data_IF_927793497713
#
_entry.id   IF_927793497713
#
_cell.length_a   1.000
_cell.length_b   1.000
_cell.length_c   1.000
_cell.angle_alpha   90.00
_cell.angle_beta   90.00
_cell.angle_gamma   90.00
#
_symmetry.space_group_name_H-M   'P 1'
#
loop_
_entity.id
_entity.type
_entity.pdbx_description
1 polymer ?
#
# COMPACT_ATOMS: atom_id res chain seq x y z
N UNK A 1 -3.92 8.62 6.88
CA UNK A 1 -3.74 7.95 5.26
C UNK A 1 -4.56 6.86 4.96
N UNK A 2 -5.06 7.19 3.90
CA UNK A 2 -6.27 6.00 3.63
C UNK A 2 -6.17 5.35 2.09
N UNK A 3 -6.57 4.65 1.75
CA UNK A 3 -7.06 3.84 0.05
C UNK A 3 -8.47 4.58 -1.20
N UNK A 4 -8.43 4.36 -2.05
CA UNK A 4 -9.55 4.97 -2.70
C UNK A 4 -9.64 4.13 -3.75
N UNK A 5 -10.42 2.67 -4.20
CA UNK A 5 -10.65 2.18 -5.26
C UNK A 5 -11.92 2.55 -5.73
N UNK A 6 -11.54 1.97 -7.19
CA UNK A 6 -12.55 2.15 -8.63
C UNK A 6 -12.62 0.89 -9.04
N UNK A 7 -13.66 0.18 -8.59
CA UNK A 7 -13.90 -1.55 -9.28
C UNK A 7 -14.14 -1.62 -10.80
N UNK A 8 -14.61 -0.21 -11.69
CA UNK A 8 -14.78 -0.23 -12.80
C UNK A 8 -13.77 0.58 -13.48
N UNK A 9 -12.11 0.96 -12.68
CA UNK A 9 -11.77 2.27 -13.42
C UNK A 9 -11.87 3.65 -13.51
N UNK A 10 -10.99 4.05 -13.09
CA UNK A 10 -10.78 5.70 -13.16
C UNK A 10 -10.40 6.48 -14.35
N UNK A 11 -10.12 7.69 -14.91
CA UNK A 11 -9.67 8.39 -15.92
C UNK A 11 -9.49 7.23 -16.96
N UNK A 12 -8.40 6.70 -17.65
CA UNK A 12 -7.98 6.24 -19.19
C UNK A 12 -8.14 4.74 -18.46
N UNK A 13 -8.22 4.25 -17.93
CA UNK A 13 -8.38 2.87 -17.41
C UNK A 13 -10.15 2.10 -17.18
N UNK A 14 -10.84 3.25 -17.12
CA UNK A 14 -12.58 3.14 -17.05
C UNK A 14 -12.97 2.10 -17.74
N UNK A 15 -13.30 0.65 -17.53
CA UNK A 15 -14.25 -0.03 -17.67
C UNK A 15 -12.82 -1.18 -18.75
N UNK A 16 -11.94 -1.01 -18.23
CA UNK A 16 -10.83 -2.27 -18.48
C UNK A 16 -10.21 -2.54 -17.45
N UNK A 17 -10.02 -1.46 -16.57
CA UNK A 17 -8.50 -2.11 -14.79
C UNK A 17 -9.53 -1.46 -13.65
N UNK A 18 -9.19 -2.39 -12.63
CA UNK A 18 -9.84 -1.52 -11.38
C UNK A 18 -8.17 -0.68 -11.25
N UNK A 19 -8.68 0.75 -10.45
CA UNK A 19 -7.59 1.44 -10.45
C UNK A 19 -8.01 1.95 -8.49
N UNK A 20 -6.06 1.85 -8.09
CA UNK A 20 -6.15 1.97 -6.92
C UNK A 20 -5.29 3.02 -6.74
N UNK A 21 -5.79 3.68 -5.68
CA UNK A 21 -5.08 4.97 -5.50
C UNK A 21 -4.89 5.24 -3.46
N UNK A 22 -3.65 6.10 -3.40
CA UNK A 22 -3.26 6.26 -1.99
C UNK A 22 -3.59 7.77 -1.42
N UNK A 23 -3.97 7.86 -0.84
CA UNK A 23 -4.57 9.45 -0.17
C UNK A 23 -3.57 9.46 0.71
N UNK A 24 -3.10 10.63 0.94
CA UNK A 24 -2.79 11.82 2.42
C UNK A 24 -3.71 12.18 2.83
N UNK A 25 -3.95 12.03 4.19
CA UNK A 25 -5.10 12.10 4.50
C UNK A 25 -4.28 13.49 6.15
N UNK A 26 -4.83 14.78 6.12
CA UNK A 26 -4.48 15.23 6.97
C UNK A 26 -4.52 15.05 8.87
N UNK A 27 -3.74 15.42 9.34
CA UNK A 27 -3.68 14.47 11.08
C UNK A 27 -3.28 15.57 11.78
N UNK A 28 -3.56 15.38 13.03
CA UNK A 28 -3.18 16.23 13.90
C UNK A 28 -2.07 16.61 14.43
N UNK A 29 -1.30 15.07 14.47
CA UNK A 29 0.49 15.09 14.43
C UNK A 29 1.05 15.86 13.04
N UNK A 30 0.53 16.47 11.82
CA UNK A 30 1.12 16.67 10.72
C UNK A 30 2.29 17.81 11.25
N UNK A 31 2.20 18.89 12.13
CA UNK A 31 3.63 19.55 12.47
C UNK A 31 4.77 19.28 12.89
N UNK A 32 4.34 17.70 13.34
CA UNK A 32 6.10 16.98 13.37
C UNK A 32 6.05 16.01 12.73
N UNK A 33 5.29 15.86 11.27
CA UNK A 33 5.56 14.84 10.57
C UNK A 33 6.64 14.58 9.39
N UNK A 34 7.28 15.37 8.67
CA UNK A 34 8.02 14.95 7.78
C UNK A 34 7.16 15.43 6.20
N UNK A 35 7.53 16.49 5.33
CA UNK A 35 6.72 16.84 4.27
C UNK A 35 7.80 17.34 3.42
N UNK A 36 7.35 16.85 1.70
CA UNK A 36 6.32 16.13 1.32
C UNK A 36 6.36 14.65 1.53
N UNK A 37 5.66 14.07 1.75
CA UNK A 37 5.53 12.83 2.36
C UNK A 37 6.32 11.82 1.00
N UNK A 38 6.86 11.22 1.00
CA UNK A 38 8.37 10.64 0.23
C UNK A 38 9.10 9.11 0.10
N UNK A 39 7.71 8.19 0.86
CA UNK A 39 7.77 7.03 1.05
C UNK A 39 7.24 5.88 0.03
N UNK A 40 8.23 5.18 -0.50
CA UNK A 40 7.49 3.99 -1.09
C UNK A 40 6.33 3.70 -1.10
N UNK A 41 5.24 3.59 -1.32
CA UNK A 41 3.93 3.36 -1.22
C UNK A 41 4.08 1.79 -2.25
N UNK A 42 3.42 0.77 -1.74
CA UNK A 42 3.07 -0.64 -2.09
C UNK A 42 1.75 -0.98 -1.88
N UNK A 43 1.38 -1.65 -3.29
CA UNK A 43 0.02 -1.98 -2.95
C UNK A 43 -0.11 -3.98 -3.46
N UNK A 44 -0.75 -4.07 -2.98
CA UNK A 44 -0.72 -5.99 -3.29
C UNK A 44 -2.14 -6.31 -2.98
N UNK A 45 -2.53 -6.80 -3.90
CA UNK A 45 -4.23 -7.46 -4.35
C UNK A 45 -3.31 -9.15 -3.87
N UNK A 46 -4.23 -9.81 -3.06
CA UNK A 46 -4.11 -10.91 -2.52
C UNK A 46 -4.73 -12.29 -3.08
N UNK A 47 -3.76 -13.22 -4.03
CA UNK A 47 -4.50 -14.58 -4.45
C UNK A 47 -4.81 -15.11 -2.72
N UNK A 48 -6.01 -15.46 -3.32
CA UNK A 48 -6.55 -16.68 -2.22
C UNK A 48 -6.92 -17.98 -2.12
N UNK A 49 -5.18 -18.16 -3.25
CA UNK A 49 -5.60 -19.73 -3.44
C UNK A 49 -4.11 -20.17 -2.98
N UNK A 50 -3.95 -21.47 -2.41
CA UNK A 50 -2.77 -21.85 -2.14
C UNK A 50 -1.20 -21.51 -2.88
N UNK A 51 -1.78 -20.93 -3.79
CA UNK A 51 -0.30 -20.63 -5.08
C UNK A 51 0.57 -19.40 -4.71
N UNK A 52 -0.63 -18.63 -3.76
CA UNK A 52 -0.48 -17.29 -3.16
C UNK A 52 0.38 -16.10 -4.52
N UNK A 53 0.36 -16.38 -5.72
CA UNK A 53 0.41 -15.21 -6.86
C UNK A 53 0.14 -14.34 -6.76
N UNK A 54 0.36 -13.29 -5.29
CA UNK A 54 0.12 -11.69 -5.20
C UNK A 54 0.16 -11.01 -5.91
N UNK A 55 -0.47 -10.12 -6.92
CA UNK A 55 -0.39 -8.92 -7.45
C UNK A 55 0.09 -8.20 -6.58
N UNK A 56 1.45 -7.21 -6.80
CA UNK A 56 2.13 -6.50 -6.48
C UNK A 56 2.89 -5.56 -7.56
N UNK A 57 2.58 -3.88 -7.42
CA UNK A 57 3.06 -2.90 -7.83
C UNK A 57 3.17 -1.89 -6.71
N UNK A 58 3.82 -1.31 -6.82
CA UNK A 58 4.24 -0.25 -6.27
C UNK A 58 4.83 1.37 -7.00
N UNK A 59 4.40 2.85 -5.96
CA UNK A 59 5.25 3.84 -6.51
C UNK A 59 6.09 4.49 -5.60
N UNK A 60 7.10 5.10 -6.09
CA UNK A 60 7.75 6.41 -5.43
C UNK A 60 6.43 7.53 -5.26
N UNK A 61 6.69 8.58 -4.27
CA UNK A 61 5.63 9.68 -4.60
C UNK A 61 7.01 10.52 -5.32
N UNK A 62 5.76 11.42 -6.22
CA UNK A 62 6.46 12.47 -7.06
C UNK A 62 6.85 13.69 -5.94
N UNK A 63 7.57 14.24 -5.23
CA UNK A 63 7.97 15.31 -4.08
C UNK A 63 7.51 16.62 -4.68
N UNK A 64 6.99 17.06 -5.84
CA UNK A 64 6.54 18.38 -6.67
C UNK A 64 5.10 17.71 -6.72
N UNK A 65 4.22 16.97 -6.77
CA UNK A 65 2.89 16.76 -6.63
C UNK A 65 2.04 17.51 -5.60
N UNK A 66 1.56 18.16 -5.84
CA UNK A 66 0.21 18.57 -4.75
C UNK A 66 -0.45 17.36 -4.12
N UNK A 67 -0.14 16.12 -4.10
CA UNK A 67 -1.20 14.95 -3.87
C UNK A 67 -0.11 14.79 -2.75
N UNK A 68 1.60 14.92 -2.18
CA UNK A 68 2.20 14.51 -1.66
C UNK A 68 2.66 15.51 -0.01
N UNK A 69 2.28 17.10 -0.72
CA UNK A 69 2.40 17.60 0.12
C UNK A 69 2.25 17.85 1.76
N UNK A 70 1.78 18.74 2.67
CA UNK A 70 1.65 18.87 3.24
C UNK A 70 0.18 19.19 3.28
N UNK A 71 -1.02 17.98 4.11
CA UNK A 71 -2.43 18.90 3.64
C UNK A 71 -2.68 20.06 4.57
N UNK A 72 -3.65 20.75 3.14
CA UNK A 72 -4.36 21.53 3.75
C UNK A 72 -6.03 21.46 4.15
N UNK A 73 -6.12 20.70 3.31
CA UNK A 73 -7.56 20.34 3.53
C UNK A 73 -7.73 19.17 4.35
N UNK A 74 -8.93 18.19 4.45
CA UNK A 74 -8.73 16.66 4.95
C UNK A 74 -8.41 15.59 4.50
N UNK A 75 -8.07 15.44 3.11
CA UNK A 75 -7.58 14.89 2.47
C UNK A 75 -6.86 16.14 1.04
N UNK A 76 -5.56 15.06 0.56
CA UNK A 76 -5.05 15.42 -0.69
C UNK A 76 -5.48 15.16 -2.19
N UNK A 77 -5.15 15.33 -2.95
CA UNK A 77 -5.67 14.68 -4.37
C UNK A 77 -5.07 13.35 -4.32
N UNK A 78 -6.07 11.97 -4.45
CA UNK A 78 -5.65 10.64 -4.99
C UNK A 78 -4.62 10.66 -5.99
N UNK A 79 -3.37 9.91 -5.33
CA UNK A 79 -2.21 9.54 -6.94
C UNK A 79 -2.29 7.78 -6.49
N UNK A 80 -1.94 7.06 -7.77
CA UNK A 80 -1.96 5.86 -7.53
C UNK A 80 -1.66 4.99 -8.86
N UNK A 81 -2.20 4.17 -9.18
CA UNK A 81 -2.30 3.39 -10.03
C UNK A 81 -3.30 3.22 -10.83
N UNK A 82 -3.74 4.02 -11.97
CA UNK A 82 -5.01 3.69 -12.57
C UNK A 82 -5.23 2.27 -13.20
N UNK A 83 -3.97 1.43 -14.27
CA UNK A 83 -4.31 0.34 -14.27
C UNK A 83 -3.81 -0.53 -13.30
N UNK A 84 -4.27 -0.74 -12.39
CA UNK A 84 -3.91 -1.70 -11.28
C UNK A 84 -3.81 -3.29 -11.78
N UNK A 85 -5.03 -3.34 -12.25
CA UNK A 85 -5.45 -4.72 -11.96
C UNK A 85 -6.57 -5.13 -13.35
N UNK A 86 -5.86 -5.55 -14.19
CA UNK A 86 -7.38 -5.78 -15.40
C UNK A 86 -8.75 -6.64 -15.20
N UNK A 87 -9.71 -5.83 -15.61
CA UNK A 87 -11.40 -6.57 -15.04
C UNK A 87 -11.43 -8.02 -15.70
N UNK A 88 -10.85 -8.27 -17.01
CA UNK A 88 -10.74 -9.06 -17.63
C UNK A 88 -10.58 -10.23 -16.64
N UNK A 89 -9.61 -10.57 -15.97
CA UNK A 89 -8.98 -11.55 -14.95
C UNK A 89 -10.29 -11.78 -13.83
N UNK A 90 -11.00 -10.78 -13.28
CA UNK A 90 -11.74 -10.89 -12.35
C UNK A 90 -12.92 -11.37 -12.99
N UNK A 91 -13.29 -11.63 -14.00
CA UNK A 91 -14.57 -11.90 -14.59
C UNK A 91 -14.20 -13.34 -15.25
N UNK A 92 -12.87 -14.00 -14.88
CA UNK A 92 -12.38 -15.01 -15.54
C UNK A 92 -13.43 -15.81 -14.07
N UNK A 93 -13.65 -17.06 -14.88
CA UNK A 93 -14.38 -18.41 -13.57
C UNK A 93 -12.82 -18.68 -12.74
N UNK A 94 -13.32 -18.91 -11.95
CA UNK A 94 -12.34 -19.50 -10.92
C UNK A 94 -11.07 -18.56 -10.48
N UNK A 95 -11.27 -16.86 -11.18
CA UNK A 95 -10.14 -16.04 -10.70
C UNK A 95 -9.82 -16.30 -9.11
N UNK A 96 -8.27 -15.93 -9.11
CA UNK A 96 -7.94 -16.11 -7.30
C UNK A 96 -8.15 -14.98 -6.56
N UNK A 97 -8.70 -13.77 -7.11
CA UNK A 97 -8.19 -12.64 -6.54
C UNK A 97 -9.76 -12.25 -5.75
N UNK A 98 -10.64 -13.03 -6.33
CA UNK A 98 -12.16 -12.74 -5.91
C UNK A 98 -13.24 -13.71 -5.73
N UNK A 99 -12.96 -14.37 -4.36
CA UNK A 99 -13.60 -15.45 -4.04
C UNK A 99 -14.66 -15.14 -2.66
N UNK A 100 -15.29 -15.91 -2.41
CA UNK A 100 -16.87 -15.43 -1.43
C UNK A 100 -17.44 -13.82 -1.84
N UNK A 101 -17.47 -13.59 -2.53
CA UNK A 101 -17.55 -12.05 -3.09
C UNK A 101 -16.96 -11.03 -2.23
N UNK A 102 -15.82 -11.79 -1.99
CA UNK A 102 -14.52 -10.93 -1.22
C UNK A 102 -12.91 -10.73 -2.06
N UNK A 103 -12.89 -9.70 -1.92
CA UNK A 103 -11.30 -8.88 -2.40
C UNK A 103 -10.11 -8.58 -1.05
N UNK A 104 -9.28 -8.92 -1.16
CA UNK A 104 -8.37 -8.40 -0.44
C UNK A 104 -6.92 -7.86 -0.83
N UNK A 105 -7.13 -6.47 -0.09
CA UNK A 105 -6.24 -5.13 -0.73
C UNK A 105 -5.24 -4.84 0.30
N UNK A 106 -4.04 -4.93 0.23
CA UNK A 106 -2.90 -4.32 1.60
C UNK A 106 -2.08 -3.32 0.48
N UNK A 107 -2.05 -2.08 1.51
CA UNK A 107 -1.31 -1.40 1.43
C UNK A 107 -0.05 -1.06 1.96
N UNK A 108 1.45 -1.29 1.97
CA UNK A 108 2.32 -0.95 2.81
C UNK A 108 3.20 0.37 2.29
N UNK A 109 3.79 0.57 3.40
CA UNK A 109 4.51 2.02 3.36
C UNK A 109 5.94 1.86 3.43
N UNK A 110 6.97 1.78 2.89
CA UNK A 110 7.98 1.74 3.70
C UNK A 110 9.07 2.52 3.69
N UNK A 111 9.26 2.72 5.39
CA UNK A 111 9.42 3.69 6.16
C UNK A 111 11.18 3.94 5.58
N UNK A 112 11.57 3.98 4.88
CA UNK A 112 13.51 3.50 4.93
C UNK A 112 14.10 4.39 5.95
N UNK A 113 13.32 5.96 6.19
CA UNK A 113 13.90 6.61 6.69
C UNK A 113 13.88 5.98 8.94
N UNK A 114 13.26 5.11 8.38
CA UNK A 114 12.48 4.86 10.13
C UNK A 114 14.18 4.72 11.02
N UNK A 115 13.99 5.29 11.78
CA UNK A 115 15.06 4.63 13.40
C UNK A 115 14.78 3.11 13.42
N UNK A 116 16.28 2.24 13.40
CA UNK A 116 15.88 0.92 13.88
C UNK A 116 15.43 0.44 14.75
N UNK A 117 15.76 1.48 16.37
CA UNK A 117 14.86 1.59 17.84
C UNK A 117 13.44 1.41 17.57
N UNK A 118 12.91 1.91 16.40
CA UNK A 118 11.21 1.93 16.03
C UNK A 118 10.44 0.73 15.11
N UNK A 119 12.02 -0.26 14.69
CA UNK A 119 11.23 -1.24 13.92
C UNK A 119 10.37 -2.43 14.68
N UNK A 120 10.23 -2.97 16.04
CA UNK A 120 9.68 -3.39 16.73
C UNK A 120 8.20 -3.14 16.52
N UNK A 121 8.13 -2.02 16.68
CA UNK A 121 6.62 -1.31 16.51
C UNK A 121 6.22 -1.06 15.29
N UNK A 122 6.58 -0.76 14.17
CA UNK A 122 6.20 -0.95 13.16
C UNK A 122 5.59 -2.35 12.64
N UNK A 123 6.42 -3.10 13.20
CA UNK A 123 6.30 -4.64 12.06
C UNK A 123 5.31 -5.68 13.12
N UNK A 124 4.97 -5.15 14.54
CA UNK A 124 3.77 -5.55 15.35
C UNK A 124 2.54 -5.29 15.34
N UNK A 125 2.42 -4.23 14.04
CA UNK A 125 1.31 -3.68 13.49
C UNK A 125 0.50 -4.20 12.82
N UNK A 126 1.11 -5.87 11.87
CA UNK A 126 0.71 -6.27 11.59
C UNK A 126 -0.19 -7.92 12.83
N UNK A 127 -1.25 -7.04 12.87
CA UNK A 127 -1.93 -8.04 14.23
C UNK A 127 -2.87 -9.16 13.90
N UNK A 128 -2.32 -9.88 12.08
CA UNK A 128 -2.56 -11.03 12.17
C UNK A 128 -1.27 -12.21 12.06
N UNK A 129 -0.38 -11.52 12.12
CA UNK A 129 0.74 -12.69 12.55
C UNK A 129 1.00 -13.49 13.69
N UNK A 130 1.75 -14.64 13.91
CA UNK A 130 2.47 -14.97 14.97
C UNK A 130 3.45 -14.45 15.69
N UNK A 131 3.48 -14.02 16.83
CA UNK A 131 4.70 -13.06 17.41
C UNK A 131 5.70 -13.70 16.90
N UNK A 132 6.43 -15.13 17.03
CA UNK A 132 7.32 -15.80 16.46
C UNK A 132 7.84 -15.01 15.13
N UNK A 133 7.29 -15.12 14.30
CA UNK A 133 6.91 -14.30 12.42
C UNK A 133 7.50 -12.60 12.65
N UNK A 134 6.57 -12.39 13.94
CA UNK A 134 7.10 -10.87 13.58
C UNK A 134 8.18 -10.70 14.60
N UNK A 135 9.27 -10.89 14.91
CA UNK A 135 10.10 -11.36 15.48
C UNK A 135 11.17 -11.32 14.62
N UNK A 136 10.90 -12.79 14.32
CA UNK A 136 11.81 -13.02 12.85
C UNK A 136 12.24 -12.22 11.47
N UNK A 137 10.88 -11.48 11.17
CA UNK A 137 10.54 -10.29 10.18
C UNK A 137 11.51 -8.99 10.91
N UNK A 138 11.50 -8.45 12.30
CA UNK A 138 12.03 -7.43 12.89
C UNK A 138 13.78 -7.85 12.85
N UNK A 139 13.99 -9.15 13.02
CA UNK A 139 15.30 -9.41 13.00
C UNK A 139 15.89 -9.35 11.53
N UNK A 140 15.41 -9.57 10.47
CA UNK A 140 16.13 -10.02 9.57
C UNK A 140 15.90 -8.60 8.87
N UNK A 141 14.60 -7.53 8.67
CA UNK A 141 15.03 -6.38 8.27
C UNK A 141 15.75 -5.32 9.24
N UNK A 142 16.38 -5.69 10.21
CA UNK A 142 17.10 -4.94 10.80
C UNK A 142 18.99 -5.56 10.86
N UNK A 143 18.84 -6.31 10.34
CA UNK A 143 20.10 -7.27 9.65
C UNK A 143 20.44 -6.86 8.40
N UNK A 144 19.51 -6.89 7.29
CA UNK A 144 18.79 -6.28 6.03
C UNK A 144 19.69 -4.80 5.87
N UNK A 145 19.34 -3.77 6.30
CA UNK A 145 19.55 -2.89 6.65
C UNK A 145 20.61 -2.41 7.41
N UNK A 146 21.52 -3.51 8.29
CA UNK A 146 22.81 -3.41 8.36
C UNK A 146 23.93 -3.45 7.45
N UNK A 147 23.80 -4.00 6.27
CA UNK A 147 24.64 -4.13 5.67
C UNK A 147 24.30 -3.34 4.12
N UNK A 148 23.47 -2.41 4.30
CA UNK A 148 23.51 -0.97 3.46
C UNK A 148 24.32 0.38 3.90
#
# INVERSE_FOLDING_TARGET
>A
MRARLYLNGDGNARRTHISLFFVLMRSVNDPILKFPFNHKVIFCLYDQTPAQQHIIDSFRPDIRSSSFQRPCSNMNIASGIPKFFPLKMIQEEGNPYVRDDAMFIKIMIDFEDMPKTLLPYALSLSSGLPTHVQQAMIKQEAERRSQQ
#
